data_IF_766644091171
#
_entry.id   IF_766644091171
#
_cell.length_a   1.000
_cell.length_b   1.000
_cell.length_c   1.000
_cell.angle_alpha   90.00
_cell.angle_beta   90.00
_cell.angle_gamma   90.00
#
_symmetry.space_group_name_H-M   'P 1'
#
loop_
_entity.id
_entity.type
_entity.pdbx_description
1 polymer ?
#
# COMPACT_ATOMS: atom_id res chain seq x y z
N UNK A 1 0.35 21.49 32.16
CA UNK A 1 0.95 20.05 31.71
C UNK A 1 -0.03 19.10 31.32
N UNK A 2 -0.43 19.17 30.15
CA UNK A 2 -1.32 18.43 29.73
C UNK A 2 -1.32 16.85 30.20
N UNK A 3 -2.49 16.32 30.37
CA UNK A 3 -2.40 14.84 30.55
C UNK A 3 -2.34 14.01 29.51
N UNK A 4 -1.41 12.95 29.57
CA UNK A 4 -1.40 12.13 28.61
C UNK A 4 -2.17 11.30 27.95
N UNK A 5 -2.56 10.69 26.78
CA UNK A 5 -4.07 9.80 26.86
C UNK A 5 -3.89 8.92 27.58
N UNK A 6 -4.82 8.59 28.73
CA UNK A 6 -5.43 7.99 29.61
C UNK A 6 -6.03 6.48 28.93
N UNK A 7 -5.12 5.34 29.09
CA UNK A 7 -5.83 4.27 28.79
C UNK A 7 -6.79 3.82 29.95
N UNK A 8 -8.37 3.26 29.82
CA UNK A 8 -8.79 2.34 30.85
C UNK A 8 -8.55 1.13 30.87
N UNK A 9 -8.32 0.62 32.14
CA UNK A 9 -7.66 -1.41 32.18
C UNK A 9 -8.15 -1.84 30.86
N UNK A 10 -9.55 -1.97 30.54
CA UNK A 10 -10.51 -2.67 29.51
C UNK A 10 -9.17 -1.92 28.43
N UNK A 11 -8.85 -0.99 28.07
CA UNK A 11 -8.33 -1.09 26.80
C UNK A 11 -6.82 -1.25 26.78
N UNK A 12 -6.00 -1.11 27.96
CA UNK A 12 -4.95 -1.80 28.23
C UNK A 12 -4.64 -3.90 28.09
N UNK A 13 -5.54 -4.05 28.19
CA UNK A 13 -5.97 -5.23 28.27
C UNK A 13 -6.06 -5.76 26.58
N UNK A 14 -6.70 -5.06 25.71
CA UNK A 14 -6.80 -5.74 24.35
C UNK A 14 -5.53 -5.39 22.93
N UNK A 15 -4.48 -4.60 23.52
CA UNK A 15 -3.72 -4.68 23.12
C UNK A 15 -2.02 -4.96 23.56
N UNK A 16 -0.87 -4.85 23.19
CA UNK A 16 0.30 -5.15 23.26
C UNK A 16 0.41 -4.08 24.69
N UNK A 17 1.21 -4.77 25.69
CA UNK A 17 1.66 -3.40 26.35
C UNK A 17 2.78 -2.34 25.77
N UNK A 18 3.90 -2.17 25.03
CA UNK A 18 4.12 -1.59 24.51
C UNK A 18 3.45 -0.40 23.41
N UNK A 19 2.52 -1.01 22.62
CA UNK A 19 1.25 -0.43 22.11
C UNK A 19 1.00 1.05 23.24
N UNK A 20 0.25 0.27 24.54
CA UNK A 20 -0.22 1.18 25.56
C UNK A 20 0.34 1.90 26.52
N UNK A 21 2.06 1.53 26.54
CA UNK A 21 3.53 2.27 26.53
C UNK A 21 2.98 3.76 25.64
N UNK A 22 3.35 3.15 24.48
CA UNK A 22 3.69 4.20 23.24
C UNK A 22 2.50 5.51 23.38
N UNK A 23 1.30 5.10 23.78
CA UNK A 23 0.14 5.68 23.30
C UNK A 23 0.21 6.37 24.90
N UNK A 24 0.53 6.00 26.25
CA UNK A 24 1.03 6.58 27.65
C UNK A 24 1.77 7.69 27.27
N UNK A 25 2.75 7.59 26.22
CA UNK A 25 4.04 8.87 26.12
C UNK A 25 3.15 10.09 25.64
N UNK A 26 2.07 10.14 24.60
CA UNK A 26 1.60 10.79 23.94
C UNK A 26 0.68 11.93 24.73
N UNK A 27 1.05 12.91 24.24
CA UNK A 27 0.71 14.69 25.29
C UNK A 27 -0.33 14.58 24.41
N UNK A 28 -1.96 15.19 25.39
CA UNK A 28 -3.11 15.97 25.02
C UNK A 28 -2.43 17.03 25.01
N UNK A 29 -3.31 18.11 23.92
CA UNK A 29 -2.86 19.36 23.80
C UNK A 29 -4.42 20.23 24.01
N UNK A 30 -4.65 20.51 25.21
CA UNK A 30 -5.99 21.02 24.95
C UNK A 30 -6.24 22.43 24.52
N UNK A 31 -7.79 22.38 23.58
CA UNK A 31 -8.13 23.09 22.88
C UNK A 31 -7.43 23.51 21.30
N UNK A 32 -6.69 22.09 21.28
CA UNK A 32 -6.12 21.60 19.86
C UNK A 32 -6.75 22.58 18.52
N UNK A 33 -8.46 22.22 18.71
CA UNK A 33 -8.95 22.43 17.35
C UNK A 33 -8.68 24.51 17.06
N UNK A 34 -8.56 25.13 18.15
CA UNK A 34 -8.59 26.49 18.10
C UNK A 34 -7.20 27.11 18.04
N UNK A 35 -5.99 25.97 18.22
CA UNK A 35 -4.98 26.65 18.42
C UNK A 35 -4.55 26.12 16.50
N UNK A 36 -5.20 24.95 16.35
CA UNK A 36 -4.97 24.40 15.06
C UNK A 36 -4.63 25.68 13.50
N UNK A 37 -5.72 26.41 13.20
CA UNK A 37 -5.45 27.18 11.98
C UNK A 37 -4.05 28.17 12.13
N UNK A 38 -3.84 28.59 13.82
CA UNK A 38 -2.59 29.21 13.87
C UNK A 38 -1.17 28.35 13.91
N UNK A 39 -0.92 26.96 14.50
CA UNK A 39 -0.01 26.42 14.04
C UNK A 39 0.41 25.88 12.79
N UNK A 40 -0.78 25.36 11.76
CA UNK A 40 -0.63 24.93 10.59
C UNK A 40 -0.61 25.63 9.91
N UNK A 41 -0.30 27.43 9.48
CA UNK A 41 -0.04 28.02 8.51
C UNK A 41 1.64 28.03 7.94
N UNK A 42 1.45 28.34 6.11
CA UNK A 42 2.63 27.90 5.74
C UNK A 42 3.73 28.88 6.28
N UNK A 43 3.92 29.56 7.03
CA UNK A 43 5.06 29.98 7.30
C UNK A 43 5.95 29.60 8.47
N UNK A 44 4.70 28.35 9.22
CA UNK A 44 5.43 27.28 10.17
C UNK A 44 5.87 25.79 9.95
N UNK A 45 5.66 25.83 8.38
CA UNK A 45 5.74 24.74 7.84
C UNK A 45 7.19 23.78 7.70
N UNK A 46 8.28 25.18 7.56
CA UNK A 46 9.46 24.47 7.44
C UNK A 46 9.98 24.07 9.12
N UNK A 47 9.71 24.62 10.04
CA UNK A 47 10.16 24.49 11.56
C UNK A 47 9.28 22.71 12.08
N UNK A 48 8.29 22.73 11.18
CA UNK A 48 7.76 21.19 11.39
C UNK A 48 8.73 20.51 10.96
N UNK A 49 9.21 20.71 9.72
CA UNK A 49 9.78 19.42 8.74
C UNK A 49 10.64 19.34 9.44
N UNK A 50 11.84 19.92 10.05
CA UNK A 50 13.07 20.23 10.96
C UNK A 50 13.11 19.41 11.80
N UNK A 51 11.67 19.69 12.87
CA UNK A 51 11.46 18.68 13.73
C UNK A 51 11.07 17.33 13.59
N UNK A 52 10.35 17.00 12.10
CA UNK A 52 9.89 15.74 11.69
C UNK A 52 11.14 14.80 11.18
N UNK A 53 11.90 15.45 10.29
CA UNK A 53 13.29 15.10 10.45
C UNK A 53 14.35 14.91 11.22
N UNK A 54 14.49 15.67 12.45
CA UNK A 54 15.12 15.19 13.46
C UNK A 54 14.68 14.45 14.51
N UNK A 55 13.37 14.09 14.61
CA UNK A 55 12.69 12.15 14.74
C UNK A 55 12.90 11.26 14.09
N UNK A 56 12.50 12.13 13.10
CA UNK A 56 12.71 10.16 12.18
C UNK A 56 13.64 9.51 11.39
N UNK A 57 14.59 11.08 11.16
CA UNK A 57 15.80 10.21 10.28
C UNK A 57 17.09 9.08 11.17
N UNK A 58 17.01 9.47 12.50
CA UNK A 58 17.58 8.22 13.10
C UNK A 58 16.84 6.97 13.54
N UNK A 59 15.62 7.06 13.40
CA UNK A 59 14.79 5.77 13.22
C UNK A 59 14.84 5.17 12.01
N UNK A 60 14.66 5.88 10.81
CA UNK A 60 15.18 5.55 9.32
C UNK A 60 16.61 5.09 9.29
N UNK A 61 17.26 5.49 9.38
CA UNK A 61 18.54 4.98 9.62
C UNK A 61 19.38 3.54 10.51
N UNK A 62 17.85 3.56 11.95
CA UNK A 62 18.22 2.47 12.77
C UNK A 62 17.75 1.01 11.46
N UNK A 63 16.41 1.69 11.11
CA UNK A 63 15.60 0.53 9.91
C UNK A 63 16.83 0.23 8.85
N UNK A 64 17.17 1.36 8.33
CA UNK A 64 18.29 0.84 7.42
C UNK A 64 19.83 -0.20 7.63
N UNK A 65 20.02 0.36 8.58
CA UNK A 65 21.14 -0.66 9.14
C UNK A 65 20.72 -1.68 9.72
N UNK A 66 19.29 -2.00 10.74
CA UNK A 66 18.83 -3.20 10.81
C UNK A 66 18.86 -4.34 9.44
N UNK A 67 18.25 -4.06 8.58
CA UNK A 67 17.93 -4.61 7.68
C UNK A 67 19.14 -4.34 6.63
N UNK A 68 20.31 -4.31 6.58
CA UNK A 68 21.53 -3.99 6.14
C UNK A 68 21.16 -3.30 4.41
N UNK A 69 19.92 -2.38 4.65
CA UNK A 69 19.32 -1.90 3.00
C UNK A 69 20.55 -0.92 2.51
N UNK A 70 20.55 -0.74 0.97
CA UNK A 70 20.89 0.46 0.28
C UNK A 70 20.27 1.06 -0.37
N UNK A 71 20.04 2.53 0.29
CA UNK A 71 19.32 3.54 -0.20
C UNK A 71 19.96 4.68 -1.01
N UNK A 72 19.64 4.55 -1.98
CA UNK A 72 19.60 5.83 -3.61
C UNK A 72 19.05 6.58 -4.28
N UNK A 73 19.53 7.73 -4.30
CA UNK A 73 18.50 8.79 -4.97
C UNK A 73 19.22 8.70 -6.39
N UNK A 74 18.09 8.60 -7.08
CA UNK A 74 17.87 8.71 -8.62
C UNK A 74 17.30 9.31 -9.53
N UNK A 75 16.46 10.08 -10.35
CA UNK A 75 15.91 11.21 -10.83
C UNK A 75 14.89 10.15 -12.24
N UNK A 76 13.94 10.09 -11.77
CA UNK A 76 13.08 9.64 -13.19
C UNK A 76 11.83 11.18 -13.73
N UNK A 77 12.11 11.31 -15.02
CA UNK A 77 11.05 12.82 -15.54
C UNK A 77 11.40 13.81 -14.43
N UNK A 78 12.74 13.81 -14.42
CA UNK A 78 12.89 14.97 -13.46
C UNK A 78 12.16 15.30 -11.88
N UNK A 79 11.41 13.83 -11.38
CA UNK A 79 11.03 14.03 -10.19
C UNK A 79 12.26 12.90 -9.72
N UNK A 80 12.38 13.61 -8.46
CA UNK A 80 13.41 12.78 -7.20
C UNK A 80 12.48 11.26 -7.08
N UNK A 81 13.36 10.42 -7.42
CA UNK A 81 12.98 9.13 -6.55
C UNK A 81 14.04 8.61 -5.43
N UNK A 82 13.76 7.73 -4.22
CA UNK A 82 14.30 6.93 -3.07
C UNK A 82 14.00 5.59 -4.12
N UNK A 83 15.60 4.51 -3.99
CA UNK A 83 15.11 2.86 -4.49
C UNK A 83 16.03 2.89 -3.05
N UNK A 84 14.98 1.66 -2.73
CA UNK A 84 15.55 0.77 -1.44
C UNK A 84 15.85 -0.25 -1.86
N UNK A 85 16.99 -0.71 -1.62
CA UNK A 85 17.51 -2.16 -1.95
C UNK A 85 17.35 -2.71 -0.59
N UNK A 86 16.85 -3.91 -0.52
CA UNK A 86 17.09 -5.09 -0.10
C UNK A 86 18.81 -5.62 -0.10
N UNK A 87 19.68 -6.14 1.02
CA UNK A 87 21.03 -6.79 0.72
C UNK A 87 20.78 -7.92 0.10
N UNK A 88 19.48 -9.25 -0.31
CA UNK A 88 19.86 -10.37 -0.73
C UNK A 88 18.08 -9.74 -1.59
N UNK A 89 18.15 -10.52 -3.24
CA UNK A 89 16.98 -10.30 -3.57
C UNK A 89 16.95 -11.73 -4.24
N UNK A 90 15.86 -12.83 -3.95
CA UNK A 90 15.90 -14.26 -4.57
C UNK A 90 15.20 -13.84 -6.13
N UNK A 91 15.36 -14.27 -6.67
CA UNK A 91 16.07 -14.45 -8.55
C UNK A 91 14.16 -13.97 -8.43
N UNK A 92 13.08 -14.75 -8.42
CA UNK A 92 11.45 -14.34 -8.85
C UNK A 92 11.33 -12.70 -8.37
N UNK A 93 12.12 -12.71 -7.75
CA UNK A 93 12.08 -10.53 -7.04
C UNK A 93 12.42 -9.95 -7.80
N UNK A 94 13.64 -10.16 -8.89
CA UNK A 94 14.66 -9.23 -9.25
C UNK A 94 13.82 -8.53 -10.51
N UNK A 95 13.02 -9.27 -11.17
CA UNK A 95 12.19 -8.09 -12.32
C UNK A 95 10.99 -7.29 -11.16
N UNK A 96 10.70 -7.97 -9.96
CA UNK A 96 9.91 -6.79 -9.39
C UNK A 96 10.05 -5.63 -8.44
N UNK A 97 8.92 -4.84 -8.30
CA UNK A 97 9.33 -3.51 -8.02
C UNK A 97 8.10 -3.61 -6.97
N UNK A 98 7.99 -2.45 -5.71
CA UNK A 98 6.88 -1.77 -4.91
C UNK A 98 7.05 -0.13 -5.31
N UNK A 99 5.76 0.27 -6.62
CA UNK A 99 5.93 1.77 -6.02
C UNK A 99 5.25 2.64 -4.73
N UNK A 100 6.49 3.43 -4.23
CA UNK A 100 5.78 3.96 -2.82
C UNK A 100 5.09 5.17 -3.05
N UNK A 101 4.56 5.57 -2.64
CA UNK A 101 4.10 6.95 -2.17
C UNK A 101 4.14 7.41 -0.80
N UNK A 102 5.13 8.02 -0.10
CA UNK A 102 5.04 8.08 1.38
C UNK A 102 4.07 9.47 1.85
N UNK A 103 3.12 9.13 3.13
CA UNK A 103 2.63 10.38 3.65
C UNK A 103 3.24 11.15 4.69
N UNK A 104 2.74 12.06 5.19
CA UNK A 104 2.95 13.31 5.74
C UNK A 104 2.16 14.55 5.49
N UNK A 105 0.37 14.57 5.49
CA UNK A 105 0.04 15.27 5.16
C UNK A 105 0.43 16.39 4.00
N UNK A 106 0.81 15.57 2.83
CA UNK A 106 1.22 16.72 1.78
C UNK A 106 2.52 17.87 2.60
N UNK A 107 3.01 17.55 3.48
CA UNK A 107 3.89 19.24 3.60
C UNK A 107 4.94 18.46 4.36
N UNK A 108 5.03 17.09 5.37
CA UNK A 108 5.80 16.66 5.78
C UNK A 108 6.43 15.03 5.21
N UNK A 109 7.35 14.36 5.85
CA UNK A 109 7.61 13.28 5.10
C UNK A 109 8.55 13.68 3.88
N UNK A 110 9.16 11.63 3.68
CA UNK A 110 10.03 12.03 2.71
C UNK A 110 9.96 10.45 2.27
N UNK A 111 10.65 10.41 0.36
CA UNK A 111 10.59 8.95 -0.06
C UNK A 111 11.57 8.05 0.48
N UNK A 112 12.29 8.40 2.07
CA UNK A 112 12.47 7.38 2.70
C UNK A 112 11.22 6.91 4.25
N UNK A 113 10.32 7.04 3.70
CA UNK A 113 9.26 6.48 4.58
C UNK A 113 9.26 5.12 4.92
N UNK A 114 9.31 4.83 6.01
CA UNK A 114 9.80 3.98 7.41
C UNK A 114 8.89 2.44 7.46
N UNK A 115 7.29 2.87 6.91
CA UNK A 115 6.60 1.36 5.76
C UNK A 115 7.34 1.20 4.76
N UNK A 116 7.52 1.64 3.67
CA UNK A 116 8.70 1.50 2.47
C UNK A 116 9.90 0.35 3.18
N UNK A 117 10.48 1.39 4.10
CA UNK A 117 11.84 0.20 4.56
C UNK A 117 11.72 -0.96 4.88
N UNK A 118 10.47 -1.09 5.58
CA UNK A 118 10.32 -2.04 5.88
C UNK A 118 9.57 -3.33 5.19
N UNK A 119 8.95 -2.86 4.25
CA UNK A 119 8.59 -3.46 3.19
C UNK A 119 9.10 -3.49 2.26
N UNK A 120 10.08 -3.03 1.98
CA UNK A 120 11.54 -3.46 0.90
C UNK A 120 12.59 -4.62 2.07
N UNK A 121 12.66 -4.50 3.13
CA UNK A 121 13.04 -5.90 3.62
C UNK A 121 12.35 -7.37 4.08
N UNK A 122 10.78 -6.66 4.07
CA UNK A 122 10.16 -7.70 4.77
C UNK A 122 9.42 -8.50 3.26
N UNK A 123 9.41 -8.22 1.77
CA UNK A 123 9.75 -8.59 0.89
C UNK A 123 10.19 -9.16 0.24
N UNK A 124 11.60 -8.50 0.26
CA UNK A 124 12.63 -9.36 -0.57
C UNK A 124 12.55 -8.31 -2.14
N UNK A 125 11.85 -7.36 -1.97
CA UNK A 125 11.88 -6.46 -3.49
C UNK A 125 12.06 -5.11 -3.17
N UNK A 126 12.96 -4.48 -4.48
CA UNK A 126 13.42 -3.28 -4.18
C UNK A 126 12.12 -2.13 -4.33
N UNK A 127 12.15 -0.81 -3.87
CA UNK A 127 11.02 -0.17 -3.03
C UNK A 127 11.30 0.93 -4.35
N UNK A 128 10.74 1.79 -5.15
CA UNK A 128 10.92 2.80 -5.71
C UNK A 128 9.93 3.92 -5.11
N UNK A 129 10.02 4.89 -4.21
CA UNK A 129 9.67 5.73 -3.68
C UNK A 129 9.99 7.17 -4.17
N UNK A 130 8.95 7.68 -4.56
CA UNK A 130 8.42 8.92 -5.25
C UNK A 130 8.79 10.28 -4.04
N UNK A 131 9.96 10.93 -4.33
CA UNK A 131 10.06 12.29 -3.65
C UNK A 131 9.33 13.59 -3.67
N UNK A 132 8.29 13.74 -4.08
CA UNK A 132 7.14 14.37 -5.05
C UNK A 132 7.29 16.14 -4.11
N UNK A 133 7.46 16.76 -4.88
CA UNK A 133 7.16 18.08 -4.03
C UNK A 133 6.18 18.30 -3.27
N UNK A 134 6.20 19.05 -1.77
CA UNK A 134 5.75 19.11 -0.91
C UNK A 134 5.23 20.83 -1.02
N UNK A 135 4.01 20.67 -0.15
CA UNK A 135 3.25 21.81 0.04
C UNK A 135 3.72 22.27 1.29
N UNK A 136 3.26 23.83 1.45
CA UNK A 136 2.61 24.85 0.62
C UNK A 136 3.47 25.42 -0.81
N UNK A 137 4.43 25.00 -1.01
CA UNK A 137 5.54 25.08 -2.25
C UNK A 137 4.66 24.77 -3.80
N UNK A 138 4.21 23.68 -3.33
CA UNK A 138 3.26 23.53 -4.51
C UNK A 138 2.08 23.08 -3.65
N UNK A 139 0.84 22.92 -4.66
CA UNK A 139 -0.51 22.72 -4.50
C UNK A 139 -1.03 21.28 -4.82
N UNK A 140 -1.93 20.91 -4.64
CA UNK A 140 -2.58 20.25 -5.55
C UNK A 140 -2.92 20.26 -6.81
N UNK A 141 -2.47 20.14 -8.22
CA UNK A 141 -2.66 18.25 -7.79
C UNK A 141 -0.96 18.54 -8.25
N UNK A 142 0.03 19.27 -7.59
CA UNK A 142 1.43 19.20 -8.69
C UNK A 142 2.17 18.03 -8.07
N UNK A 143 1.62 17.76 -6.87
CA UNK A 143 2.26 16.34 -6.44
C UNK A 143 2.04 15.03 -7.26
N UNK A 144 0.11 15.15 -7.51
CA UNK A 144 -0.24 14.13 -8.06
C UNK A 144 0.49 13.91 -9.39
N UNK A 145 0.80 14.75 -10.11
CA UNK A 145 0.91 14.85 -11.39
C UNK A 145 2.61 14.15 -12.05
N UNK A 146 3.01 14.90 -10.42
CA UNK A 146 4.57 13.99 -10.65
C UNK A 146 4.90 12.88 -10.35
N UNK A 147 3.83 12.33 -10.14
CA UNK A 147 3.57 10.70 -9.17
C UNK A 147 3.41 9.99 -10.82
N UNK A 148 2.35 10.12 -11.52
CA UNK A 148 1.84 9.99 -12.53
C UNK A 148 2.80 9.99 -13.40
N UNK A 149 3.56 11.43 -13.56
CA UNK A 149 4.90 11.10 -14.45
C UNK A 149 5.67 10.48 -14.57
N UNK A 150 6.41 9.68 -12.74
CA UNK A 150 6.57 8.83 -12.35
C UNK A 150 6.74 7.11 -12.83
N UNK A 151 5.31 7.17 -12.96
CA UNK A 151 4.38 6.05 -12.70
C UNK A 151 4.43 5.81 -14.41
N UNK A 152 4.10 6.71 -14.99
CA UNK A 152 4.37 6.33 -16.86
C UNK A 152 5.57 5.70 -17.37
N UNK A 153 6.71 6.52 -17.09
CA UNK A 153 8.22 5.81 -16.74
C UNK A 153 8.36 3.87 -16.34
N UNK A 154 7.34 3.98 -15.30
CA UNK A 154 7.78 2.78 -14.56
C UNK A 154 7.18 1.74 -14.84
N UNK A 155 5.66 1.96 -15.44
CA UNK A 155 5.29 0.50 -16.38
C UNK A 155 5.90 0.38 -17.80
N UNK A 156 6.68 1.57 -18.31
CA UNK A 156 7.74 1.21 -19.49
C UNK A 156 8.65 0.24 -19.38
N UNK A 157 9.52 0.44 -18.20
CA UNK A 157 10.72 -0.23 -17.83
C UNK A 157 10.66 -1.36 -16.94
N UNK A 158 9.26 -1.33 -16.87
CA UNK A 158 8.54 -2.60 -15.65
C UNK A 158 7.95 -3.30 -17.11
N UNK A 159 7.13 -4.96 -16.52
CA UNK A 159 5.99 -5.92 -16.75
C UNK A 159 5.55 -4.92 -15.58
N UNK A 160 4.08 -4.60 -16.45
CA UNK A 160 3.47 -4.15 -15.08
C UNK A 160 2.97 -5.19 -14.18
N UNK A 161 3.09 -6.88 -14.46
CA UNK A 161 2.14 -7.49 -13.76
C UNK A 161 3.62 -7.74 -12.36
N UNK A 162 4.52 -6.96 -12.72
CA UNK A 162 5.98 -7.47 -11.48
C UNK A 162 5.87 -5.82 -10.72
N UNK A 163 5.05 -4.70 -10.53
CA UNK A 163 4.74 -3.65 -10.74
C UNK A 163 3.61 -3.81 -9.24
N UNK A 164 3.77 -3.43 -7.72
CA UNK A 164 2.99 -3.50 -6.61
C UNK A 164 3.31 -1.80 -6.33
N UNK A 165 2.15 -1.68 -6.09
CA UNK A 165 1.98 -0.18 -5.61
C UNK A 165 1.37 -0.26 -3.64
N UNK A 166 1.86 0.84 -2.95
CA UNK A 166 1.81 1.45 -2.08
C UNK A 166 1.67 2.91 -1.75
N UNK A 167 0.77 3.23 -0.79
CA UNK A 167 0.64 4.72 -0.19
C UNK A 167 0.55 4.69 1.65
N UNK A 168 0.76 5.82 1.95
CA UNK A 168 0.94 5.80 3.64
C UNK A 168 0.05 6.92 3.42
N UNK A 169 -1.17 7.29 3.98
CA UNK A 169 -1.70 8.35 4.42
C UNK A 169 -1.98 9.16 3.36
N UNK A 170 -1.46 10.48 3.19
CA UNK A 170 -1.50 11.32 2.19
C UNK A 170 -0.72 10.68 0.87
N UNK A 171 -0.44 9.66 1.16
CA UNK A 171 0.42 9.11 0.02
C UNK A 171 -0.37 7.95 -0.81
N UNK A 172 -1.48 7.69 0.07
CA UNK A 172 -2.52 6.93 -0.09
C UNK A 172 -3.75 7.32 -0.80
N UNK A 173 -3.76 8.79 -0.41
CA UNK A 173 -5.02 9.38 -1.78
C UNK A 173 -3.63 9.74 -2.95
N UNK A 174 -2.46 9.86 -2.80
CA UNK A 174 -1.84 10.69 -4.04
C UNK A 174 -1.59 9.11 -4.68
N UNK A 175 -1.33 7.36 -4.44
CA UNK A 175 -1.41 6.67 -5.37
C UNK A 175 -2.94 6.49 -5.74
N UNK A 176 -3.96 6.40 -4.74
CA UNK A 176 -5.74 6.46 -5.45
C UNK A 176 -5.55 7.39 -6.70
N UNK A 177 -5.17 8.35 -6.19
CA UNK A 177 -5.64 9.75 -7.66
C UNK A 177 -4.76 9.77 -8.29
N UNK A 178 -3.75 8.98 -8.62
CA UNK A 178 -3.09 8.84 -9.50
C UNK A 178 -3.49 8.19 -10.85
N UNK A 179 -3.81 6.41 -9.69
CA UNK A 179 -4.01 5.48 -10.34
C UNK A 179 -5.68 5.78 -11.28
N UNK A 180 -6.38 6.72 -10.35
CA UNK A 180 -7.56 6.67 -11.30
C UNK A 180 -7.33 7.59 -12.59
N UNK A 181 -6.40 8.56 -12.58
CA UNK A 181 -6.21 8.97 -13.89
C UNK A 181 -5.44 8.00 -14.92
N UNK A 182 -4.55 7.03 -13.98
CA UNK A 182 -4.00 6.34 -15.29
C UNK A 182 -4.61 5.17 -15.41
N UNK A 183 -6.30 4.88 -15.13
CA UNK A 183 -7.44 3.79 -15.26
C UNK A 183 -8.00 4.27 -16.63
N UNK A 184 -7.96 5.67 -16.34
CA UNK A 184 -8.87 7.00 -17.78
C UNK A 184 -8.15 6.64 -18.98
N UNK A 185 -6.42 6.81 -18.15
CA UNK A 185 -5.82 6.97 -19.63
C UNK A 185 -5.38 5.34 -20.37
N UNK A 186 -6.10 4.33 -19.91
CA UNK A 186 -5.47 2.63 -20.25
C UNK A 186 -4.08 2.53 -19.96
N UNK A 187 -3.49 2.98 -18.74
CA UNK A 187 -2.26 2.57 -18.51
C UNK A 187 -2.40 1.18 -17.82
N UNK A 188 -1.25 0.64 -17.86
CA UNK A 188 -1.52 -0.76 -16.89
C UNK A 188 -1.38 -0.85 -15.74
N UNK A 189 -2.30 -1.45 -15.16
CA UNK A 189 -2.39 -1.04 -13.22
C UNK A 189 -1.51 -1.78 -13.04
N UNK A 190 -1.09 -1.86 -11.71
CA UNK A 190 -0.31 -2.49 -10.92
C UNK A 190 -1.29 -3.45 -9.87
N UNK A 191 -0.29 -4.89 -9.73
CA UNK A 191 -0.27 -6.56 -9.53
C UNK A 191 -1.32 -6.01 -8.07
N UNK A 192 -0.75 -5.41 -6.80
CA UNK A 192 -1.73 -5.12 -6.30
C UNK A 192 -1.91 -4.10 -5.50
N UNK A 193 -2.30 -3.56 -5.00
CA UNK A 193 -1.97 -1.89 -3.80
C UNK A 193 -2.07 -1.93 -2.45
N UNK A 194 -1.61 -1.55 -1.53
CA UNK A 194 -1.19 -1.90 -0.09
C UNK A 194 -1.79 -0.08 0.04
N UNK A 195 -2.79 -0.10 0.76
CA UNK A 195 -2.98 1.61 1.52
C UNK A 195 -2.75 1.31 2.93
N UNK A 196 -1.76 1.95 3.54
CA UNK A 196 -1.67 2.62 5.10
C UNK A 196 -2.38 3.43 5.29
N UNK A 197 -3.34 3.46 6.24
CA UNK A 197 -4.18 4.63 6.76
C UNK A 197 -4.51 5.72 5.70
N UNK A 198 -5.20 4.89 4.22
CA UNK A 198 -5.27 6.29 3.59
C UNK A 198 -5.98 7.51 3.79
N UNK A 199 -5.81 8.45 3.47
CA UNK A 199 -6.21 9.91 3.25
C UNK A 199 -7.48 10.13 2.33
N UNK A 200 -8.15 8.98 1.68
CA UNK A 200 -8.82 8.78 0.81
C UNK A 200 -10.13 9.87 1.29
N UNK A 201 -10.13 10.41 1.97
CA UNK A 201 -11.21 11.58 2.38
C UNK A 201 -10.88 12.51 2.28
N UNK A 202 -10.92 14.20 1.76
CA UNK A 202 -9.86 15.16 2.48
C UNK A 202 -11.11 16.20 2.57
N UNK A 203 -12.63 15.76 2.61
CA UNK A 203 -13.88 16.41 2.61
C UNK A 203 -13.36 16.83 4.70
N UNK A 204 -12.78 16.07 5.53
CA UNK A 204 -13.16 15.86 6.68
C UNK A 204 -14.39 15.53 7.29
N UNK A 205 -15.02 14.78 6.71
CA UNK A 205 -16.39 13.62 6.84
C UNK A 205 -16.05 12.70 6.87
N UNK A 206 -17.00 11.63 8.12
CA UNK A 206 -16.62 10.27 8.69
C UNK A 206 -16.62 10.61 10.13
N UNK A 207 -17.65 9.63 10.88
CA UNK A 207 -17.68 8.84 12.25
C UNK A 207 -15.96 9.25 12.74
N UNK A 208 -15.07 8.70 12.17
CA UNK A 208 -13.65 8.71 13.04
C UNK A 208 -12.98 10.16 13.09
N UNK A 209 -13.46 10.86 12.04
CA UNK A 209 -12.92 12.12 12.55
C UNK A 209 -13.66 13.09 14.01
N UNK A 210 -14.70 12.71 14.43
CA UNK A 210 -15.05 13.41 15.52
C UNK A 210 -14.89 11.92 16.58
N UNK A 211 -14.98 11.09 16.37
CA UNK A 211 -15.02 9.80 17.85
C UNK A 211 -13.33 9.61 18.03
N UNK A 212 -12.85 9.87 17.11
CA UNK A 212 -11.22 9.71 17.26
C UNK A 212 -10.04 10.74 17.12
N UNK A 213 -10.88 12.37 17.56
CA UNK A 213 -10.32 13.09 17.27
C UNK A 213 -9.20 13.67 18.82
N UNK A 214 -9.47 13.03 19.88
CA UNK A 214 -8.77 12.98 20.97
C UNK A 214 -8.14 11.49 21.32
N UNK A 215 -8.28 10.68 20.54
CA UNK A 215 -7.90 9.38 20.53
C UNK A 215 -6.65 8.78 19.50
N UNK A 216 -6.69 9.24 18.73
CA UNK A 216 -5.39 9.74 17.68
C UNK A 216 -4.08 10.34 18.37
N UNK A 217 -2.82 9.65 17.43
CA UNK A 217 -1.60 10.54 17.52
C UNK A 217 -1.63 11.57 16.95
N UNK A 218 -1.97 11.34 15.81
CA UNK A 218 -2.32 12.78 14.93
C UNK A 218 -3.94 13.56 15.08
N UNK A 219 -3.90 14.74 16.06
CA UNK A 219 -4.72 15.51 15.99
C UNK A 219 -5.78 15.92 14.42
N UNK A 220 -7.14 15.39 14.75
CA UNK A 220 -8.14 15.74 13.18
C UNK A 220 -7.81 17.00 12.73
N UNK A 221 -8.24 17.92 13.61
CA UNK A 221 -8.08 19.25 13.39
C UNK A 221 -6.73 19.80 12.76
N UNK A 222 -5.78 19.23 13.12
CA UNK A 222 -4.26 19.78 12.77
C UNK A 222 -4.53 19.39 11.48
N UNK A 223 -4.39 18.02 11.15
CA UNK A 223 -4.74 17.48 10.02
C UNK A 223 -5.32 18.33 8.78
N UNK A 224 -6.80 18.21 9.14
CA UNK A 224 -8.19 19.37 8.33
C UNK A 224 -7.05 20.46 7.73
N UNK A 225 -6.80 21.52 9.00
CA UNK A 225 -6.30 22.70 8.82
C UNK A 225 -4.87 22.49 7.84
N UNK A 226 -3.96 21.51 7.96
CA UNK A 226 -3.01 21.62 7.26
C UNK A 226 -2.88 21.16 5.90
N UNK A 227 -4.00 20.52 5.55
CA UNK A 227 -4.69 19.98 3.91
C UNK A 227 -5.12 21.18 3.54
N UNK A 228 -6.36 21.75 4.27
CA UNK A 228 -6.69 23.48 4.13
C UNK A 228 -6.07 24.41 3.49
N UNK A 229 -5.10 24.72 4.09
CA UNK A 229 -3.93 25.73 4.43
C UNK A 229 -3.28 25.97 3.41
N UNK A 230 -2.76 24.39 3.40
CA UNK A 230 -1.05 24.16 2.41
C UNK A 230 -1.67 23.60 1.01
N UNK A 231 -2.15 22.48 1.24
CA UNK A 231 -2.30 21.22 -0.03
C UNK A 231 -3.83 21.64 -0.99
N UNK A 232 -4.66 22.00 -0.32
CA UNK A 232 -5.85 22.47 -1.08
C UNK A 232 -5.33 23.60 -2.27
N UNK A 233 -5.77 23.96 -2.78
CA UNK A 233 -5.37 25.17 -4.07
C UNK A 233 -7.18 25.76 -3.98
N UNK A 234 -7.51 27.01 -4.29
CA UNK A 234 -8.69 28.01 -4.11
C UNK A 234 -9.67 27.41 -4.95
N UNK A 235 -9.65 26.51 -5.56
CA UNK A 235 -10.66 26.14 -6.78
C UNK A 235 -11.06 25.01 -6.51
N UNK A 236 -10.59 24.14 -5.95
CA UNK A 236 -10.78 22.33 -5.60
C UNK A 236 -11.53 21.89 -4.86
N UNK A 237 -12.80 21.17 -5.25
CA UNK A 237 -14.10 20.68 -4.78
C UNK A 237 -13.38 19.67 -3.89
N UNK A 238 -14.13 19.67 -2.51
CA UNK A 238 -13.81 18.83 -1.45
C UNK A 238 -14.03 17.08 -2.38
N UNK A 239 -14.93 17.28 -2.69
CA UNK A 239 -15.75 16.23 -3.07
C UNK A 239 -15.24 15.65 -4.33
N UNK A 240 -14.17 16.11 -5.35
CA UNK A 240 -13.97 16.15 -6.24
C UNK A 240 -13.18 14.49 -6.05
N UNK A 241 -13.25 13.71 -7.26
CA UNK A 241 -12.93 12.28 -7.22
C UNK A 241 -11.48 12.31 -7.29
N UNK A 242 -10.49 12.93 -8.01
CA UNK A 242 -8.75 13.30 -7.84
C UNK A 242 -8.44 13.38 -6.26
N UNK A 243 -9.44 14.82 -6.14
CA UNK A 243 -8.91 15.36 -4.48
C UNK A 243 -9.57 14.62 -3.44
N UNK A 244 -10.48 13.63 -3.30
CA UNK A 244 -10.63 12.82 -2.24
C UNK A 244 -11.54 11.45 -2.90
N UNK A 245 -10.67 10.44 -3.40
CA UNK A 245 -10.91 9.02 -4.22
C UNK A 245 -11.85 8.35 -3.54
N UNK A 246 -12.29 8.42 -2.12
CA UNK A 246 -13.93 8.32 -1.63
C UNK A 246 -15.15 8.10 -2.31
N UNK A 247 -15.41 9.57 -3.03
CA UNK A 247 -16.02 10.03 -4.27
C UNK A 247 -16.04 9.38 -5.84
N UNK A 248 -14.58 9.03 -6.36
CA UNK A 248 -14.38 8.33 -7.10
C UNK A 248 -15.38 7.28 -7.43
N UNK A 249 -15.80 6.82 -9.16
CA UNK A 249 -15.81 5.54 -9.45
C UNK A 249 -14.87 4.53 -9.60
N UNK A 250 -14.99 3.35 -8.99
CA UNK A 250 -14.37 2.53 -9.36
C UNK A 250 -14.71 0.91 -10.24
N UNK A 251 -14.20 0.68 -11.22
CA UNK A 251 -14.39 -0.80 -11.72
C UNK A 251 -13.75 -2.50 -11.05
N UNK A 252 -14.51 -3.47 -11.65
CA UNK A 252 -13.85 -4.30 -10.89
C UNK A 252 -12.37 -4.88 -11.43
N UNK A 253 -11.88 -3.93 -12.33
CA UNK A 253 -10.20 -4.20 -12.73
C UNK A 253 -9.58 -3.30 -12.07
N UNK A 254 -10.13 -2.88 -11.24
CA UNK A 254 -8.95 -2.49 -10.22
C UNK A 254 -8.18 -2.96 -9.24
N UNK A 255 -6.78 -2.78 -8.92
CA UNK A 255 -5.69 -3.56 -8.14
C UNK A 255 -6.58 -4.14 -7.14
N UNK A 256 -6.61 -5.61 -7.01
CA UNK A 256 -6.29 -6.05 -5.84
C UNK A 256 -5.91 -5.49 -4.56
N UNK A 257 -6.62 -4.41 -3.27
CA UNK A 257 -6.15 -3.04 -2.51
C UNK A 257 -6.33 -4.11 -1.40
N UNK A 258 -5.48 -3.66 -0.49
CA UNK A 258 -5.86 -4.06 1.81
C UNK A 258 -5.28 -1.96 2.18
N UNK A 259 -5.80 -2.68 2.37
CA UNK A 259 -6.40 -1.79 3.47
C UNK A 259 -5.83 -1.57 5.06
N UNK A 260 -5.14 -1.03 5.91
CA UNK A 260 -4.78 -1.45 6.84
C UNK A 260 -5.11 0.37 7.47
N UNK A 261 -5.68 -0.52 8.95
CA UNK A 261 -5.99 1.54 9.82
C UNK A 261 -6.30 0.59 11.34
N UNK A 262 -6.08 1.66 12.23
CA UNK A 262 -6.08 1.13 13.34
C UNK A 262 -7.80 1.90 14.29
N UNK A 263 -8.03 1.59 15.37
CA UNK A 263 -9.76 1.76 15.64
C UNK A 263 -9.53 2.94 16.33
N UNK A 264 -7.99 3.61 16.58
CA UNK A 264 -7.96 5.18 16.95
C UNK A 264 -7.72 6.20 15.94
N UNK A 265 -7.40 5.19 14.46
CA UNK A 265 -6.81 6.25 13.72
C UNK A 265 -7.70 7.56 13.06
N UNK A 266 -7.82 8.91 12.59
CA UNK A 266 -8.65 9.27 12.54
C UNK A 266 -9.27 9.37 10.87
N UNK A 267 -8.59 8.47 10.30
CA UNK A 267 -8.94 8.67 9.37
C UNK A 267 -9.36 6.79 8.94
N UNK A 268 -9.39 6.13 9.84
CA UNK A 268 -10.38 5.14 9.96
C UNK A 268 -11.60 4.89 8.73
N UNK A 269 -12.77 5.82 9.10
CA UNK A 269 -13.71 6.21 8.40
C UNK A 269 -13.37 6.55 6.56
N UNK A 270 -11.85 7.11 6.69
CA UNK A 270 -11.97 6.84 5.14
C UNK A 270 -11.67 5.15 4.43
N UNK A 271 -10.72 4.88 5.64
CA UNK A 271 -10.22 3.45 4.77
C UNK A 271 -11.77 2.44 5.12
N UNK A 272 -12.41 2.42 5.93
CA UNK A 272 -13.63 2.00 5.36
C UNK A 272 -14.47 2.14 4.77
N UNK A 273 -15.33 3.36 4.06
CA UNK A 273 -15.34 3.98 3.24
C UNK A 273 -14.86 3.57 1.67
N UNK A 274 -13.53 3.64 1.50
CA UNK A 274 -13.25 3.11 0.26
C UNK A 274 -12.92 2.35 0.50
N UNK A 275 -13.29 0.63 1.30
CA UNK A 275 -12.97 -0.43 1.15
C UNK A 275 -14.36 -0.93 0.59
N UNK A 276 -15.48 -0.53 1.32
CA UNK A 276 -17.07 -0.59 0.66
C UNK A 276 -17.06 -0.24 -0.72
N UNK A 277 -16.43 1.13 -1.17
CA UNK A 277 -16.42 1.62 -2.65
C UNK A 277 -15.97 0.82 -3.63
N UNK A 278 -14.47 0.09 -3.57
CA UNK A 278 -13.98 -1.29 -4.30
C UNK A 278 -14.67 -2.03 -4.11
N UNK A 279 -15.36 -2.44 -2.95
CA UNK A 279 -16.41 -3.84 -3.16
C UNK A 279 -17.38 -4.10 -3.83
N UNK A 280 -17.87 -2.38 -3.97
CA UNK A 280 -19.50 -2.06 -4.32
C UNK A 280 -19.00 -2.12 -6.02
N UNK A 281 -17.64 -1.94 -6.56
CA UNK A 281 -17.29 -2.38 -7.81
C UNK A 281 -16.80 -3.07 -8.49
N UNK A 282 -17.15 -4.55 -7.41
CA UNK A 282 -16.58 -5.59 -7.77
C UNK A 282 -15.02 -5.63 -7.56
N UNK A 283 -14.36 -5.00 -7.24
CA UNK A 283 -12.57 -5.10 -7.28
C UNK A 283 -12.23 -5.55 -5.56
N UNK A 284 -11.36 -6.53 -5.95
CA UNK A 284 -11.32 -7.03 -4.59
C UNK A 284 -10.66 -6.16 -3.82
N UNK A 285 -10.89 -6.01 -2.78
CA UNK A 285 -10.34 -5.30 -1.72
C UNK A 285 -10.49 -6.12 -0.01
N UNK A 286 -9.38 -5.85 0.48
CA UNK A 286 -9.52 -6.66 1.87
C UNK A 286 -9.34 -4.95 2.80
N UNK A 287 -9.85 -5.14 4.08
CA UNK A 287 -9.55 -3.82 5.07
C UNK A 287 -9.31 -4.83 6.40
N UNK A 288 -8.05 -4.62 7.00
CA UNK A 288 -7.61 -5.08 8.17
C UNK A 288 -7.87 -3.79 9.16
N UNK A 289 -8.22 -3.99 10.61
CA UNK A 289 -8.43 -2.90 11.48
C UNK A 289 -7.83 -3.29 12.69
N UNK A 290 -6.52 -2.68 13.06
CA UNK A 290 -6.08 -3.29 14.20
C UNK A 290 -6.50 -2.52 15.06
N UNK A 291 -7.11 -3.36 16.75
CA UNK A 291 -7.58 -2.67 17.81
C UNK A 291 -6.10 -1.70 18.53
N UNK A 292 -7.13 -1.01 19.15
CA UNK A 292 -6.22 0.05 19.59
C UNK A 292 -4.86 0.46 18.83
N UNK A 293 -4.82 0.62 17.45
CA UNK A 293 -3.84 0.92 16.71
C UNK A 293 -4.42 2.84 16.31
N UNK A 294 -3.30 3.21 16.20
CA UNK A 294 -3.74 4.84 15.76
C UNK A 294 -2.71 4.82 14.07
N UNK A 295 -2.89 6.14 14.06
CA UNK A 295 -2.40 6.52 12.52
C UNK A 295 -0.97 6.38 11.77
N UNK A 296 -1.06 5.20 11.02
CA UNK A 296 -0.15 4.92 10.33
C UNK A 296 1.16 4.11 11.67
N UNK A 297 0.40 3.38 12.41
CA UNK A 297 1.43 2.71 13.37
C UNK A 297 2.24 1.18 12.67
N UNK A 298 2.09 0.80 11.27
CA UNK A 298 2.88 -0.09 10.51
C UNK A 298 4.34 0.24 10.48
N UNK A 299 4.83 1.47 10.47
CA UNK A 299 6.25 1.55 10.48
C UNK A 299 6.69 1.10 12.05
N UNK A 300 5.64 0.30 13.32
CA UNK A 300 6.60 -0.14 14.44
C UNK A 300 7.52 -1.35 14.23
N UNK A 301 8.73 -1.50 14.19
CA UNK A 301 9.41 -2.58 13.91
C UNK A 301 9.20 -3.65 14.97
N UNK A 302 8.74 -3.82 15.92
CA UNK A 302 9.11 -4.88 17.01
C UNK A 302 7.32 -4.65 17.67
N UNK A 303 6.69 -3.93 17.72
CA UNK A 303 5.10 -4.42 18.08
C UNK A 303 4.56 -5.09 17.34
N UNK A 304 3.80 -6.34 18.12
CA UNK A 304 3.28 -7.65 17.19
C UNK A 304 2.45 -6.82 16.41
N UNK A 305 1.19 -6.10 16.48
CA UNK A 305 0.08 -5.54 15.77
C UNK A 305 0.87 -4.61 14.68
N UNK A 306 1.73 -4.18 14.57
CA UNK A 306 2.23 -3.77 13.43
C UNK A 306 2.91 -4.53 12.58
N UNK A 307 3.75 -5.80 13.62
CA UNK A 307 4.28 -6.49 12.60
C UNK A 307 3.45 -7.55 11.99
N UNK A 308 2.76 -8.28 12.46
CA UNK A 308 0.87 -8.67 12.32
C UNK A 308 0.90 -8.29 11.29
N UNK A 309 0.14 -7.01 10.92
CA UNK A 309 -0.29 -6.25 10.04
C UNK A 309 0.11 -6.21 8.70
N UNK A 310 1.65 -6.00 9.22
CA UNK A 310 2.76 -6.19 7.47
C UNK A 310 3.21 -7.81 7.38
N UNK A 311 3.10 -8.53 8.07
CA UNK A 311 2.69 -9.86 7.75
C UNK A 311 1.52 -10.59 7.05
N UNK A 312 -0.01 -9.98 7.27
CA UNK A 312 -1.08 -10.06 6.33
C UNK A 312 -0.92 -9.25 5.31
N UNK A 313 -0.83 -8.20 4.96
CA UNK A 313 -0.04 -7.57 3.80
C UNK A 313 0.95 -8.23 2.79
N UNK A 314 2.11 -8.29 3.47
CA UNK A 314 3.27 -9.52 2.72
C UNK A 314 2.04 -10.58 2.10
N UNK A 315 1.52 -11.30 2.71
CA UNK A 315 0.60 -12.46 2.11
C UNK A 315 0.01 -11.92 0.91
N UNK A 316 -0.99 -10.86 1.66
CA UNK A 316 -1.95 -10.35 0.54
C UNK A 316 -1.16 -10.03 -1.26
N UNK A 317 -0.17 -9.09 -0.64
CA UNK A 317 0.59 -8.49 -2.40
C UNK A 317 1.20 -10.04 -2.96
N UNK A 318 2.09 -10.99 -1.95
CA UNK A 318 2.09 -11.90 -2.35
C UNK A 318 1.32 -13.16 -3.08
N UNK A 319 0.15 -13.01 -2.87
CA UNK A 319 -0.67 -14.13 -3.39
C UNK A 319 -1.38 -13.44 -4.69
N UNK A 320 -1.46 -11.98 -5.00
CA UNK A 320 -2.01 -11.40 -5.73
C UNK A 320 -0.74 -11.17 -6.95
N UNK A 321 0.60 -11.74 -6.69
CA UNK A 321 1.59 -11.49 -7.33
C UNK A 321 1.97 -12.90 -8.35
N UNK A 322 1.57 -12.89 -9.81
CA UNK A 322 1.98 -14.11 -10.47
C UNK A 322 3.74 -14.97 -10.02
N UNK A 323 3.69 -16.07 -9.54
CA UNK A 323 5.02 -16.47 -9.79
C UNK A 323 5.35 -17.04 -11.51
N UNK A 324 6.39 -16.87 -11.32
CA UNK A 324 7.05 -17.49 -12.55
C UNK A 324 7.29 -19.20 -12.31
N UNK A 325 6.38 -19.96 -12.77
CA UNK A 325 6.98 -21.10 -12.78
C UNK A 325 7.51 -21.29 -13.50
N UNK A 326 9.22 -21.48 -12.88
CA UNK A 326 10.13 -22.30 -13.45
C UNK A 326 10.20 -23.79 -12.72
N UNK A 327 9.07 -24.81 -13.34
CA UNK A 327 9.16 -26.16 -13.45
C UNK A 327 8.83 -26.60 -14.81
N UNK A 328 9.60 -27.26 -15.66
CA UNK A 328 9.22 -27.36 -17.01
C UNK A 328 7.99 -28.77 -16.26
N UNK A 329 6.76 -28.47 -17.15
CA UNK A 329 6.00 -29.60 -16.90
C UNK A 329 6.19 -31.14 -17.30
N UNK A 330 6.72 -32.06 -15.99
CA UNK A 330 7.28 -33.32 -16.10
C UNK A 330 6.55 -34.39 -17.69
N UNK A 331 5.09 -33.45 -18.11
CA UNK A 331 4.42 -34.49 -18.37
C UNK A 331 4.74 -34.12 -20.62
N UNK A 332 5.78 -33.45 -20.61
CA UNK A 332 6.70 -32.94 -22.38
C UNK A 332 8.12 -34.02 -22.32
N UNK A 333 8.15 -34.68 -21.55
CA UNK A 333 9.40 -35.69 -21.88
C UNK A 333 9.22 -37.21 -21.73
N UNK A 334 8.14 -37.49 -22.53
CA UNK A 334 8.18 -38.81 -22.61
C UNK A 334 7.62 -39.17 -24.34
N UNK A 335 7.63 -38.82 -25.35
CA UNK A 335 6.98 -39.29 -26.33
C UNK A 335 8.33 -39.11 -27.72
N UNK A 336 9.11 -40.03 -27.43
CA UNK A 336 10.37 -40.31 -28.62
C UNK A 336 11.18 -41.71 -27.92
N UNK A 337 10.07 -42.85 -27.01
CA UNK A 337 10.25 -43.81 -27.11
C UNK A 337 10.18 -44.71 -28.02
N UNK A 338 11.34 -45.15 -29.62
CA UNK A 338 10.98 -46.25 -30.21
C UNK A 338 11.66 -47.66 -29.99
N UNK A 339 10.03 -48.40 -30.36
CA UNK A 339 10.53 -49.93 -29.72
C UNK A 339 11.56 -50.51 -30.67
N UNK A 340 12.40 -51.47 -29.64
CA UNK A 340 13.04 -52.35 -30.50
C UNK A 340 12.39 -53.27 -31.57
N UNK A 341 12.77 -53.60 -32.55
CA UNK A 341 11.75 -54.28 -33.56
C UNK A 341 12.64 -55.94 -33.03
N UNK A 342 11.61 -56.39 -32.19
CA UNK A 342 12.01 -57.88 -32.25
C UNK A 342 11.19 -58.83 -33.28
N UNK A 343 11.78 -59.34 -34.31
CA UNK A 343 10.88 -60.56 -35.31
C UNK A 343 9.77 -61.12 -34.99
N UNK A 344 9.08 -61.48 -35.81
CA UNK A 344 8.80 -62.41 -35.99
C UNK A 344 7.92 -62.91 -37.54
N UNK A 345 8.47 -64.18 -38.20
CA UNK A 345 7.68 -64.35 -39.60
C UNK A 345 6.96 -64.82 -39.50
N UNK A 346 5.99 -65.10 -40.32
CA UNK A 346 5.07 -65.93 -41.18
C UNK A 346 4.63 -67.02 -40.74
N UNK A 347 2.65 -67.08 -41.05
CA UNK A 347 2.17 -67.63 -41.42
C UNK A 347 1.70 -69.04 -41.10
N UNK A 348 0.76 -69.34 -40.07
CA UNK A 348 -0.62 -70.41 -40.64
C UNK A 348 -1.54 -70.74 -39.57
N UNK A 349 -2.86 -70.61 -40.35
CA UNK A 349 -3.99 -71.67 -39.93
C UNK A 349 -5.19 -71.43 -39.75
N UNK A 350 -6.59 -71.48 -40.50
CA UNK A 350 -7.66 -71.95 -39.98
C UNK A 350 -8.62 -71.18 -39.10
N UNK A 351 -10.03 -70.37 -39.47
CA UNK A 351 -10.81 -70.73 -40.00
C UNK A 351 -11.90 -70.52 -38.89
N UNK A 352 -13.06 -70.23 -39.32
CA UNK A 352 -14.66 -70.70 -38.24
C UNK A 352 -14.85 -69.44 -37.92
N UNK A 353 -15.79 -68.76 -38.67
CA UNK A 353 -17.43 -68.56 -38.62
C UNK A 353 -18.34 -68.34 -37.55
N UNK A 354 -19.45 -67.53 -38.25
CA UNK A 354 -20.33 -67.40 -37.00
C UNK A 354 -20.71 -65.94 -36.79
N UNK A 355 -21.90 -65.05 -37.39
CA UNK A 355 -23.00 -65.40 -36.91
C UNK A 355 -23.44 -64.91 -35.60
N UNK A 356 -24.65 -64.15 -35.02
CA UNK A 356 -25.48 -63.12 -35.86
C UNK A 356 -26.15 -62.28 -34.64
N UNK A 357 -26.90 -61.29 -34.67
CA UNK A 357 -27.84 -60.68 -34.13
C UNK A 357 -27.67 -60.21 -32.58
N UNK A 358 -28.44 -59.21 -32.17
CA UNK A 358 -28.87 -58.34 -32.20
C UNK A 358 -29.88 -58.16 -31.11
N UNK A 359 -30.44 -56.76 -31.49
CA UNK A 359 -31.61 -55.77 -29.94
C UNK A 359 -31.44 -55.98 -28.52
N UNK A 360 -31.90 -54.92 -28.13
CA UNK A 360 -32.36 -53.86 -28.66
C UNK A 360 -32.19 -52.99 -27.39
N UNK A 361 -33.17 -52.04 -27.69
CA UNK A 361 -33.27 -50.90 -26.57
C UNK A 361 -33.61 -50.73 -25.43
N UNK A 362 -33.10 -49.78 -24.44
CA UNK A 362 -33.94 -49.70 -23.00
C UNK A 362 -33.39 -48.01 -22.92
#
# INVERSE_FOLDING_TARGET
>A
MGSAVSLAAGQKATINPEAAIFLGKIPRVPFASFLAPFLTGPRRIPGFRDRFKKVGTPIEESIIAKYNLRVKRITIAEVSVVVVEPPHIEPDNTSKIILNIHGGAFVLGSARDRTSLLMAAEMGIRVYSIDYSLSPEVRYPVARDQCLTVYRHLVRDFDPKDILGMGSSSGGQLILSMLLLAHREELPMPTALYLCTPAADLSGDGDSMIVNAARDVMPTSFLAQMVRQNYANSEVDDRDELYSPVFAHYEADFPPTIITVGTRDCLLSSGVRLYWKLRAAGAKAELLISEGMWHAFDWETEMPEAVCTRAAVRTFLTEHTPHQHTTPDPATADQTGTPPNAGAEQQAGSAGTGARAGTGRG
#
